data_IF_492366828487
#
_entry.id   IF_492366828487
#
_cell.length_a   1.000
_cell.length_b   1.000
_cell.length_c   1.000
_cell.angle_alpha   90.00
_cell.angle_beta   90.00
_cell.angle_gamma   90.00
#
_symmetry.space_group_name_H-M   'P 1'
#
loop_
_entity.id
_entity.type
_entity.pdbx_description
1 polymer ?
#
# COMPACT_ATOMS: atom_id res chain seq x y z
N UNK A 1 -9.25 12.56 -24.17
CA UNK A 1 -10.79 11.90 -24.78
C UNK A 1 -11.33 12.87 -25.16
N UNK A 2 -11.93 12.45 -26.44
CA UNK A 2 -12.66 13.09 -27.77
C UNK A 2 -14.35 13.89 -26.85
N UNK A 3 -15.03 12.76 -26.09
CA UNK A 3 -16.30 13.27 -25.59
C UNK A 3 -16.08 13.82 -24.14
N UNK A 4 -16.71 14.31 -23.62
CA UNK A 4 -17.10 14.29 -22.12
C UNK A 4 -18.58 14.18 -22.38
N UNK A 5 -18.90 13.92 -20.62
CA UNK A 5 -20.61 13.86 -20.60
C UNK A 5 -20.83 15.13 -19.95
N UNK A 6 -22.14 15.83 -20.26
CA UNK A 6 -22.32 16.50 -19.35
C UNK A 6 -23.96 16.24 -18.67
N UNK A 7 -24.38 16.46 -17.64
CA UNK A 7 -25.38 16.35 -16.81
C UNK A 7 -26.25 17.72 -16.38
N UNK A 8 -27.39 17.41 -16.64
CA UNK A 8 -28.50 18.55 -16.43
C UNK A 8 -29.84 17.83 -16.12
N UNK A 9 -30.50 18.70 -14.89
CA UNK A 9 -31.63 18.43 -14.62
C UNK A 9 -32.43 19.16 -15.34
N UNK A 10 -33.18 18.46 -15.78
CA UNK A 10 -34.40 19.24 -16.65
C UNK A 10 -36.09 19.02 -15.89
N UNK A 11 -36.24 20.39 -15.74
CA UNK A 11 -37.75 20.77 -14.85
C UNK A 11 -38.89 20.24 -15.42
N UNK A 12 -38.58 20.31 -17.00
CA UNK A 12 -40.16 19.80 -17.29
C UNK A 12 -40.31 17.83 -17.48
N UNK A 13 -39.37 16.79 -17.64
CA UNK A 13 -39.57 15.49 -17.45
C UNK A 13 -38.69 15.50 -15.99
N UNK A 14 -38.65 16.10 -15.15
CA UNK A 14 -38.17 16.11 -13.87
C UNK A 14 -37.08 14.57 -13.91
N UNK A 15 -36.60 14.75 -14.60
CA UNK A 15 -34.97 13.70 -15.27
C UNK A 15 -33.34 14.40 -14.77
N UNK A 16 -32.67 13.55 -14.80
CA UNK A 16 -31.63 14.05 -14.81
C UNK A 16 -30.88 13.80 -16.21
N UNK A 17 -30.60 14.78 -17.45
CA UNK A 17 -30.77 14.45 -18.45
C UNK A 17 -29.26 14.14 -18.60
N UNK A 18 -28.68 13.19 -19.80
CA UNK A 18 -26.90 13.11 -19.80
C UNK A 18 -26.69 12.92 -21.23
N UNK A 19 -25.87 14.16 -21.76
CA UNK A 19 -25.49 14.64 -22.66
C UNK A 19 -23.85 13.61 -23.34
N UNK A 20 -23.77 13.93 -24.10
CA UNK A 20 -22.31 13.84 -24.75
C UNK A 20 -21.72 15.12 -25.59
N UNK A 21 -20.90 15.65 -24.75
CA UNK A 21 -20.01 16.80 -25.43
C UNK A 21 -19.33 15.94 -26.58
N UNK A 22 -18.68 16.48 -27.90
CA UNK A 22 -17.97 15.75 -28.84
C UNK A 22 -16.73 17.24 -28.36
N UNK A 23 -15.75 16.80 -28.22
CA UNK A 23 -14.80 17.74 -28.09
C UNK A 23 -13.64 17.11 -27.61
N UNK A 24 -12.15 17.73 -27.83
CA UNK A 24 -10.83 16.90 -27.00
C UNK A 24 -11.11 17.82 -25.38
N UNK A 25 -11.26 17.08 -24.85
CA UNK A 25 -11.34 17.15 -23.36
C UNK A 25 -9.99 16.40 -22.82
N UNK A 26 -9.28 16.57 -21.79
CA UNK A 26 -8.05 16.21 -21.01
C UNK A 26 -8.12 16.66 -19.88
N UNK A 27 -7.71 15.63 -18.71
CA UNK A 27 -7.80 15.66 -16.96
C UNK A 27 -5.85 15.53 -17.00
N UNK A 28 -5.14 15.91 -15.70
CA UNK A 28 -3.75 15.41 -15.74
C UNK A 28 -4.20 15.04 -13.97
N UNK A 29 -3.03 13.91 -13.67
CA UNK A 29 -2.76 13.80 -11.91
C UNK A 29 -1.33 13.54 -12.28
N UNK A 30 -1.54 13.68 -10.87
CA UNK A 30 0.10 13.24 -10.44
C UNK A 30 -0.06 13.02 -9.12
N UNK A 31 0.86 12.27 -8.37
CA UNK A 31 1.70 11.66 -7.08
C UNK A 31 3.01 11.96 -6.82
N UNK A 32 3.21 11.94 -5.43
CA UNK A 32 4.81 12.44 -5.41
C UNK A 32 4.86 11.53 -4.52
N UNK A 33 5.71 10.61 -4.27
CA UNK A 33 6.16 9.85 -3.28
C UNK A 33 7.89 9.41 -3.52
N UNK A 34 8.40 9.41 -1.60
CA UNK A 34 9.39 9.21 -1.28
C UNK A 34 9.71 8.04 -0.61
N UNK A 35 10.61 7.23 -0.16
CA UNK A 35 10.89 6.09 0.31
C UNK A 35 12.41 5.93 1.06
N UNK A 36 12.83 5.81 2.26
CA UNK A 36 13.91 5.78 3.11
C UNK A 36 13.57 4.09 3.60
N UNK A 37 14.93 3.48 3.42
CA UNK A 37 15.05 1.99 3.83
C UNK A 37 16.48 2.22 4.55
N UNK A 38 16.75 1.23 5.55
CA UNK A 38 18.14 0.92 5.61
C UNK A 38 17.65 -0.81 6.18
N UNK A 39 19.42 -1.61 5.99
CA UNK A 39 19.36 -2.50 7.16
C UNK A 39 20.21 -2.69 7.82
N UNK A 40 19.99 -3.25 8.71
CA UNK A 40 20.58 -3.34 10.34
C UNK A 40 21.10 -5.07 10.03
N UNK A 41 22.25 -5.47 11.00
CA UNK A 41 22.40 -6.66 11.00
C UNK A 41 23.02 -7.03 12.39
N UNK A 42 22.26 -8.11 12.85
CA UNK A 42 22.83 -8.60 14.27
C UNK A 42 23.23 -9.45 13.94
N UNK A 43 24.75 -10.30 14.92
CA UNK A 43 24.84 -11.77 15.29
C UNK A 43 25.15 -11.59 16.09
N UNK A 44 24.43 -12.71 16.94
CA UNK A 44 25.01 -13.57 18.12
C UNK A 44 25.63 -14.62 18.16
N UNK A 45 26.96 -14.65 18.89
CA UNK A 45 27.39 -15.99 19.26
C UNK A 45 27.31 -17.21 20.32
N UNK A 46 26.79 -18.08 20.43
CA UNK A 46 26.86 -19.41 21.36
C UNK A 46 27.98 -20.13 21.79
N UNK A 47 28.46 -19.76 23.01
CA UNK A 47 30.17 -20.72 23.35
C UNK A 47 29.66 -21.97 23.29
N UNK A 48 28.54 -22.36 23.75
CA UNK A 48 28.11 -23.88 24.47
C UNK A 48 26.32 -24.31 23.20
N UNK A 49 26.65 -25.81 23.00
CA UNK A 49 25.39 -25.94 22.67
C UNK A 49 24.92 -26.28 21.23
N UNK A 50 23.84 -26.78 20.22
CA UNK A 50 23.80 -26.87 19.09
C UNK A 50 23.92 -25.74 17.92
N UNK A 51 23.72 -24.69 18.30
CA UNK A 51 23.81 -23.03 17.74
C UNK A 51 24.67 -22.84 17.90
N UNK A 52 25.38 -22.44 16.57
CA UNK A 52 26.78 -21.27 16.63
C UNK A 52 26.54 -20.01 16.86
N UNK A 53 25.86 -19.92 16.05
CA UNK A 53 25.18 -18.07 16.17
C UNK A 53 24.33 -17.99 15.45
N UNK A 54 23.13 -17.11 15.74
CA UNK A 54 21.91 -16.27 15.51
C UNK A 54 21.87 -15.07 14.75
N UNK A 55 21.95 -15.13 13.70
CA UNK A 55 21.84 -13.34 12.20
C UNK A 55 20.15 -13.05 12.78
N UNK A 56 20.28 -11.96 12.57
CA UNK A 56 19.38 -11.14 12.65
C UNK A 56 19.19 -9.87 11.77
N UNK A 57 18.68 -9.91 10.91
CA UNK A 57 18.23 -8.46 9.70
C UNK A 57 16.99 -8.21 10.04
N UNK A 58 17.05 -6.94 10.58
CA UNK A 58 16.25 -5.90 10.34
C UNK A 58 16.13 -4.99 9.22
N UNK A 59 14.87 -4.53 9.26
CA UNK A 59 14.42 -3.75 7.68
C UNK A 59 14.15 -3.06 7.93
N UNK A 60 13.93 -1.51 8.38
CA UNK A 60 13.48 -0.35 8.89
C UNK A 60 12.77 -0.03 7.42
N UNK A 61 11.82 0.58 6.93
CA UNK A 61 11.67 1.53 6.58
C UNK A 61 10.27 2.25 6.45
N UNK A 62 10.05 3.21 5.62
CA UNK A 62 9.83 4.84 6.04
C UNK A 62 9.11 5.20 4.69
N UNK A 63 7.98 5.54 4.24
CA UNK A 63 7.68 6.06 2.93
C UNK A 63 6.33 7.00 3.22
N UNK A 64 6.46 7.83 2.02
CA UNK A 64 5.72 9.02 2.91
C UNK A 64 5.02 9.38 1.22
N UNK A 65 3.55 9.55 0.69
CA UNK A 65 3.36 9.30 -0.61
C UNK A 65 2.10 10.42 -0.24
N UNK A 66 1.94 11.51 -1.50
CA UNK A 66 0.56 12.82 -1.60
C UNK A 66 0.61 12.94 -2.74
N UNK A 67 -1.05 12.64 -2.81
CA UNK A 67 -1.72 13.09 -4.35
C UNK A 67 -2.69 14.53 -3.96
N UNK A 68 -2.75 14.86 -4.86
CA UNK A 68 -3.98 16.52 -4.27
C UNK A 68 -4.99 15.57 -4.42
N UNK A 69 -6.08 16.59 -4.56
CA UNK A 69 -7.19 16.29 -4.68
C UNK A 69 -7.74 17.15 -5.82
N UNK A 70 -8.02 15.88 -6.91
CA UNK A 70 -8.81 16.95 -8.38
C UNK A 70 -9.73 16.93 -8.59
N UNK A 71 -10.42 17.02 -7.73
CA UNK A 71 -11.97 17.30 -7.72
C UNK A 71 -12.62 18.38 -8.37
N UNK A 72 -11.37 19.35 -8.54
CA UNK A 72 -11.95 20.52 -9.72
C UNK A 72 -12.01 20.07 -11.09
N UNK A 73 -11.52 18.95 -11.95
CA UNK A 73 -11.78 17.96 -12.62
C UNK A 73 -13.51 18.16 -12.89
N UNK A 74 -14.28 17.80 -11.85
CA UNK A 74 -15.56 17.45 -11.75
C UNK A 74 -16.61 19.14 -11.86
N UNK A 75 -17.59 18.33 -12.38
CA UNK A 75 -18.80 19.38 -12.73
C UNK A 75 -19.85 18.95 -11.82
N UNK A 76 -20.71 20.61 -11.65
CA UNK A 76 -22.19 19.81 -10.87
C UNK A 76 -23.50 20.42 -11.77
N UNK A 77 -24.37 19.71 -11.05
CA UNK A 77 -25.93 19.41 -11.83
C UNK A 77 -26.97 19.95 -10.71
N UNK A 78 -27.64 20.43 -11.11
CA UNK A 78 -29.12 20.55 -10.15
C UNK A 78 -29.77 19.45 -9.52
N UNK A 79 -29.44 18.74 -8.53
CA UNK A 79 -30.62 18.08 -7.66
C UNK A 79 -32.00 17.47 -8.36
N UNK A 80 -32.93 18.66 -8.13
CA UNK A 80 -33.97 18.83 -8.53
C UNK A 80 -34.42 19.97 -8.37
N UNK A 81 -36.02 20.15 -9.44
CA UNK A 81 -36.59 21.49 -9.02
C UNK A 81 -37.36 22.06 -7.72
N UNK A 82 -37.54 20.79 -6.73
CA UNK A 82 -38.03 21.18 -5.24
C UNK A 82 -36.54 21.33 -4.13
N UNK A 83 -35.05 21.35 -4.54
CA UNK A 83 -33.77 21.94 -3.76
C UNK A 83 -32.84 22.53 -5.09
N UNK A 84 -32.96 23.68 -5.65
CA UNK A 84 -33.32 24.31 -6.42
C UNK A 84 -31.37 25.20 -5.92
N UNK A 85 -30.90 24.79 -4.93
CA UNK A 85 -29.66 24.86 -3.88
C UNK A 85 -28.89 23.34 -4.26
N UNK A 86 -29.44 23.08 -4.29
CA UNK A 86 -28.66 21.69 -4.21
C UNK A 86 -28.00 20.82 -5.53
N UNK A 87 -26.68 20.81 -5.67
CA UNK A 87 -26.28 20.46 -6.50
C UNK A 87 -25.32 18.93 -6.67
N UNK A 88 -25.70 18.24 -7.46
CA UNK A 88 -24.27 16.62 -7.31
C UNK A 88 -23.63 16.97 -7.74
N UNK A 89 -22.19 16.85 -7.46
CA UNK A 89 -21.10 16.53 -8.51
C UNK A 89 -21.08 15.33 -8.82
N UNK A 90 -20.50 15.16 -10.01
CA UNK A 90 -20.42 14.16 -11.18
C UNK A 90 -18.68 14.32 -11.65
N UNK A 91 -18.00 13.56 -12.58
CA UNK A 91 -16.95 13.51 -13.00
C UNK A 91 -17.55 13.71 -15.16
N UNK A 92 -17.36 14.42 -15.51
CA UNK A 92 -17.25 14.60 -16.72
C UNK A 92 -16.90 13.09 -17.91
N UNK A 93 -15.57 12.53 -17.12
CA UNK A 93 -14.77 11.77 -17.53
C UNK A 93 -15.16 10.42 -17.43
N UNK A 94 -16.28 9.95 -16.57
CA UNK A 94 -16.77 8.82 -15.64
C UNK A 94 -16.77 7.55 -16.60
N UNK A 95 -17.10 7.59 -17.74
CA UNK A 95 -17.20 6.58 -19.11
C UNK A 95 -15.65 6.48 -19.77
N UNK A 96 -15.14 6.96 -19.52
CA UNK A 96 -13.66 7.33 -20.11
C UNK A 96 -12.81 6.15 -19.87
N UNK A 97 -11.81 5.90 -21.03
CA UNK A 97 -11.40 4.27 -20.81
C UNK A 97 -10.35 4.04 -19.75
N UNK A 98 -10.08 5.36 -19.25
CA UNK A 98 -8.99 5.72 -18.08
C UNK A 98 -9.83 6.11 -16.75
N UNK A 99 -10.85 6.31 -16.44
CA UNK A 99 -11.93 6.82 -15.42
C UNK A 99 -11.67 8.22 -15.26
N UNK A 100 -12.53 8.54 -14.47
CA UNK A 100 -12.82 9.77 -13.42
C UNK A 100 -11.63 10.16 -12.72
N UNK A 101 -11.13 11.68 -12.96
CA UNK A 101 -10.13 12.07 -11.67
C UNK A 101 -10.11 11.29 -10.47
N UNK A 102 -8.90 11.47 -9.53
CA UNK A 102 -8.97 10.97 -7.81
C UNK A 102 -9.92 12.47 -6.97
N UNK A 103 -10.66 11.96 -6.61
CA UNK A 103 -11.08 12.66 -5.32
C UNK A 103 -10.75 12.71 -4.51
N UNK A 104 -10.58 13.77 -3.32
CA UNK A 104 -9.74 13.53 -2.38
C UNK A 104 -8.98 13.56 -2.47
N UNK A 105 -8.18 14.60 -1.07
CA UNK A 105 -6.69 14.71 -1.05
C UNK A 105 -6.03 13.44 -0.17
N UNK A 106 -5.20 12.51 -0.78
CA UNK A 106 -4.35 11.95 -0.04
C UNK A 106 -2.84 11.74 1.00
N UNK A 107 -3.03 11.62 1.47
CA UNK A 107 -1.28 12.04 2.16
C UNK A 107 -0.96 11.31 3.49
N UNK A 108 -0.40 10.24 3.01
CA UNK A 108 0.66 9.18 4.23
C UNK A 108 1.73 9.03 4.28
N UNK A 109 1.85 8.35 5.84
CA UNK A 109 3.19 7.97 5.88
C UNK A 109 3.13 6.40 6.33
N UNK A 110 3.79 5.83 6.22
CA UNK A 110 3.45 4.06 5.54
C UNK A 110 4.88 3.57 6.62
N UNK A 111 5.02 3.21 7.33
CA UNK A 111 5.80 2.48 8.34
C UNK A 111 6.11 1.04 8.38
N UNK A 112 7.31 0.19 7.65
CA UNK A 112 7.22 -0.87 7.95
C UNK A 112 8.51 -1.70 8.32
N UNK A 113 8.53 -2.74 8.98
CA UNK A 113 9.52 -3.26 9.87
C UNK A 113 9.69 -4.87 9.32
N UNK A 114 11.01 -5.34 8.64
CA UNK A 114 10.83 -6.68 8.28
C UNK A 114 11.94 -6.85 8.90
N UNK A 115 11.85 -8.20 9.98
CA UNK A 115 12.70 -9.17 10.15
C UNK A 115 13.43 -10.77 9.96
N UNK A 116 14.40 -11.01 9.79
CA UNK A 116 14.93 -11.75 9.11
C UNK A 116 15.55 -13.05 10.77
N UNK A 117 15.31 -13.98 10.71
CA UNK A 117 15.89 -14.57 11.89
C UNK A 117 16.46 -16.01 11.04
N UNK A 118 18.16 -16.15 11.54
CA UNK A 118 18.83 -17.12 10.82
C UNK A 118 19.94 -18.46 11.64
N UNK A 119 19.77 -19.17 11.71
CA UNK A 119 20.52 -20.00 13.02
C UNK A 119 21.44 -20.68 12.01
N UNK A 120 23.06 -20.69 12.38
CA UNK A 120 24.04 -21.81 12.40
C UNK A 120 24.17 -22.76 12.83
N UNK A 121 24.16 -23.65 12.59
CA UNK A 121 24.24 -24.84 13.47
C UNK A 121 25.85 -25.24 13.75
N UNK A 122 26.16 -25.46 14.76
CA UNK A 122 27.53 -25.95 15.41
C UNK A 122 27.53 -27.35 14.66
N UNK A 123 29.31 -27.45 14.05
CA UNK A 123 29.68 -28.73 13.64
C UNK A 123 29.59 -29.46 14.95
N UNK A 124 29.32 -31.18 14.62
CA UNK A 124 29.17 -32.03 15.75
C UNK A 124 30.62 -32.61 15.24
N UNK A 125 31.86 -32.61 15.84
CA UNK A 125 33.24 -33.35 15.28
C UNK A 125 32.72 -34.67 14.63
N UNK A 126 32.82 -35.54 13.37
CA UNK A 126 33.16 -36.62 12.93
C UNK A 126 33.02 -36.32 11.60
N UNK A 127 33.94 -37.11 10.84
CA UNK A 127 33.98 -37.31 9.89
C UNK A 127 33.65 -37.40 8.44
N UNK A 128 32.62 -36.72 8.36
CA UNK A 128 31.97 -36.15 7.13
C UNK A 128 32.55 -35.27 6.43
N UNK A 129 32.69 -34.93 5.39
CA UNK A 129 33.06 -34.10 4.11
C UNK A 129 32.21 -32.82 3.79
N UNK A 130 31.07 -32.42 4.50
CA UNK A 130 30.68 -31.32 4.31
C UNK A 130 31.25 -30.58 5.02
N UNK A 131 31.97 -29.48 3.92
CA UNK A 131 32.67 -28.36 3.53
C UNK A 131 32.04 -27.47 4.51
N UNK A 132 30.54 -26.89 4.78
CA UNK A 132 29.83 -25.94 4.73
C UNK A 132 28.79 -26.49 6.14
N UNK A 133 29.02 -25.14 7.12
CA UNK A 133 28.42 -25.27 8.31
C UNK A 133 26.61 -25.21 8.18
N UNK A 134 25.75 -25.92 8.53
CA UNK A 134 24.39 -25.72 8.19
C UNK A 134 23.65 -24.75 8.61
N UNK A 135 23.01 -24.09 7.83
CA UNK A 135 22.18 -22.64 8.26
C UNK A 135 20.44 -23.29 8.34
N UNK A 136 20.08 -22.85 9.52
CA UNK A 136 18.45 -22.99 9.52
C UNK A 136 17.92 -21.54 9.27
N UNK A 137 16.78 -21.60 8.83
CA UNK A 137 16.03 -20.47 8.52
C UNK A 137 14.99 -20.63 10.14
N UNK A 138 15.01 -20.02 11.11
CA UNK A 138 14.00 -19.41 12.04
C UNK A 138 12.96 -19.03 12.03
N UNK A 139 13.48 -17.93 11.15
CA UNK A 139 12.26 -16.81 11.08
C UNK A 139 12.08 -16.42 9.58
N UNK A 140 11.78 -16.72 8.77
CA UNK A 140 12.01 -16.34 6.98
C UNK A 140 11.52 -14.97 7.26
N UNK A 141 10.30 -14.59 7.47
CA UNK A 141 9.59 -12.86 7.63
C UNK A 141 8.90 -12.95 8.78
N UNK A 142 9.08 -11.66 9.78
CA UNK A 142 8.22 -11.07 10.42
C UNK A 142 8.33 -9.63 10.19
N UNK A 143 6.89 -9.37 9.55
CA UNK A 143 6.96 -7.89 9.10
C UNK A 143 5.64 -7.15 10.25
N UNK A 144 6.33 -6.47 10.34
CA UNK A 144 4.89 -5.26 10.99
C UNK A 144 4.97 -4.18 9.96
N UNK A 145 3.46 -3.82 9.82
CA UNK A 145 3.37 -2.80 8.85
C UNK A 145 2.14 -1.71 9.69
N UNK A 146 2.24 -0.44 9.34
CA UNK A 146 1.18 0.91 9.55
C UNK A 146 1.56 2.10 9.31
N UNK A 147 0.18 2.64 8.68
CA UNK A 147 0.12 4.16 8.07
C UNK A 147 -0.51 4.80 8.96
N UNK A 148 0.28 6.37 8.51
CA UNK A 148 -0.45 7.68 9.40
C UNK A 148 -1.28 8.60 8.12
N UNK A 149 -2.17 8.39 8.26
CA UNK A 149 -3.26 9.47 7.61
C UNK A 149 -3.48 10.96 8.06
N UNK A 150 -2.29 11.28 6.85
CA UNK A 150 -2.37 12.70 7.66
C UNK A 150 -3.50 13.78 6.84
N UNK A 151 -4.25 13.12 6.25
CA UNK A 151 -5.76 14.01 5.56
C UNK A 151 -6.77 13.01 5.86
N UNK A 152 -6.81 12.37 7.02
CA UNK A 152 -7.69 12.09 7.54
C UNK A 152 -8.15 13.30 9.01
N UNK A 153 -9.55 13.25 9.15
CA UNK A 153 -9.80 14.40 10.59
C UNK A 153 -9.85 13.71 11.55
N UNK A 154 -9.85 12.38 12.10
CA UNK A 154 -9.93 11.78 13.01
C UNK A 154 -9.09 10.02 12.65
N UNK A 155 -8.91 9.14 13.52
CA UNK A 155 -8.18 7.67 13.60
C UNK A 155 -7.53 8.13 12.44
N UNK A 156 -6.47 8.56 12.18
CA UNK A 156 -5.19 8.46 11.52
C UNK A 156 -4.13 7.71 11.02
N UNK A 157 -4.26 6.83 12.53
CA UNK A 157 -3.51 5.44 12.81
C UNK A 157 -4.37 4.45 12.25
N UNK A 158 -3.74 3.51 11.12
CA UNK A 158 -4.16 2.17 10.55
C UNK A 158 -3.81 1.44 12.14
N UNK A 159 -4.28 0.21 11.99
CA UNK A 159 -3.98 -0.72 13.13
C UNK A 159 -2.44 -1.13 12.46
N UNK A 160 -1.74 -1.96 13.80
CA UNK A 160 -0.52 -2.13 13.29
C UNK A 160 -0.89 -3.60 12.59
N UNK A 161 -0.45 -3.90 11.51
CA UNK A 161 -0.46 -5.34 10.39
C UNK A 161 1.15 -6.08 11.07
N UNK A 162 0.56 -7.34 11.18
CA UNK A 162 1.93 -8.50 11.13
C UNK A 162 1.94 -9.48 10.96
N UNK A 163 2.71 -9.90 10.38
CA UNK A 163 2.40 -11.32 9.11
C UNK A 163 4.16 -11.65 9.66
N UNK A 164 3.93 -13.04 9.88
CA UNK A 164 4.88 -14.53 10.45
C UNK A 164 4.68 -15.33 8.96
N UNK A 165 6.33 -15.81 8.76
CA UNK A 165 6.40 -16.87 8.33
C UNK A 165 7.62 -17.38 8.69
N UNK A 166 7.76 -18.63 8.22
CA UNK A 166 8.77 -19.23 8.40
C UNK A 166 8.90 -20.59 7.61
N UNK A 167 10.05 -21.30 7.36
CA UNK A 167 10.22 -22.38 5.85
C UNK A 167 11.02 -23.77 7.08
N UNK A 168 10.92 -24.83 7.34
CA UNK A 168 10.62 -25.76 8.61
C UNK A 168 10.82 -27.26 7.11
N UNK A 169 12.02 -28.12 7.74
CA UNK A 169 12.17 -29.52 7.10
C UNK A 169 13.21 -28.93 5.63
N UNK A 170 14.02 -27.97 5.67
CA UNK A 170 14.23 -27.74 4.47
C UNK A 170 13.81 -27.40 2.91
N UNK A 171 12.59 -26.38 3.41
CA UNK A 171 11.63 -25.85 2.63
C UNK A 171 10.84 -27.46 2.38
N UNK A 172 10.13 -28.14 3.23
CA UNK A 172 9.37 -28.85 2.95
C UNK A 172 8.20 -28.66 3.45
N UNK A 173 7.90 -27.49 4.62
CA UNK A 173 6.94 -27.23 5.25
C UNK A 173 6.97 -25.88 5.48
N UNK A 174 5.98 -25.01 4.60
CA UNK A 174 5.82 -23.60 4.87
C UNK A 174 4.77 -22.93 5.76
N UNK A 175 4.65 -22.34 7.23
CA UNK A 175 3.75 -21.95 7.95
C UNK A 175 3.55 -19.93 7.30
N UNK A 176 2.46 -19.71 7.37
CA UNK A 176 2.49 -18.16 7.62
C UNK A 176 1.11 -17.93 8.42
N UNK A 177 1.05 -16.80 9.37
CA UNK A 177 0.42 -16.12 10.12
C UNK A 177 0.31 -15.06 9.72
#
# INVERSE_FOLDING_TARGET
>A
YFDKLNKRFDDVTETVVTDTISGFNAFREYNASVSLGTTFYGMFKFKKGNIEAIRHVVRPSVSYSYRPDFSYFNEEYQKSAEEPNEFIEYSPFSNGIFGKPGSGLSNSLNLTLNNNLEAKLRKKDSTETETEAKKIILLNNLNFSTSYNMAADSLKWSPVGVNAGTQLFNDKLSVNV
#
